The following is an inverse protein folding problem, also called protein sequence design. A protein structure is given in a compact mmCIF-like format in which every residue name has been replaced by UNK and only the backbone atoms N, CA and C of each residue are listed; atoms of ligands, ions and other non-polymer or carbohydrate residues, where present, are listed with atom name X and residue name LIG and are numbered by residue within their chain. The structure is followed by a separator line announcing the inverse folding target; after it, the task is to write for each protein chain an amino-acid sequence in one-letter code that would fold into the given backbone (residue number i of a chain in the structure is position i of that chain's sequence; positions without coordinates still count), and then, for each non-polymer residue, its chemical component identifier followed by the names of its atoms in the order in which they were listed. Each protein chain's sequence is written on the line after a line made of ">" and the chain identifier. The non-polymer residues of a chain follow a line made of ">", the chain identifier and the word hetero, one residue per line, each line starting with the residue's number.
data_IF_294314491472
#
_entry.id   IF_294314491472
#
_cell.length_a   1.000
_cell.length_b   1.000
_cell.length_c   1.000
_cell.angle_alpha   90.00
_cell.angle_beta   90.00
_cell.angle_gamma   90.00
#
_symmetry.space_group_name_H-M   'P 1'
#
loop_
_entity.id
_entity.type
_entity.pdbx_description
1 polymer ?
#
# COMPACT_ATOMS: atom_id res chain seq x y z
N UNK A 1 -46.01 -13.30 36.41
CA UNK A 1 -44.59 -12.62 36.50
C UNK A 1 -44.81 -11.21 35.75
N UNK A 2 -43.95 -10.14 36.65
CA UNK A 2 -44.23 -8.94 36.31
C UNK A 2 -43.72 -8.17 35.18
N UNK A 3 -44.57 -7.61 34.31
CA UNK A 3 -43.94 -6.61 33.30
C UNK A 3 -42.84 -6.11 33.39
N UNK A 4 -42.56 -4.99 34.51
CA UNK A 4 -41.47 -4.56 34.98
C UNK A 4 -40.08 -5.05 35.33
N UNK A 5 -40.17 -6.67 35.47
CA UNK A 5 -38.83 -7.06 35.70
C UNK A 5 -38.39 -7.83 34.00
N UNK A 6 -39.33 -7.84 33.12
CA UNK A 6 -39.06 -7.82 32.02
C UNK A 6 -38.34 -6.83 31.13
N UNK A 7 -39.10 -5.67 31.53
CA UNK A 7 -38.66 -4.94 30.78
C UNK A 7 -37.27 -3.98 31.34
N UNK A 8 -37.01 -4.56 33.32
CA UNK A 8 -35.59 -4.31 33.58
C UNK A 8 -34.35 -5.00 32.71
N UNK A 9 -34.76 -6.80 33.09
CA UNK A 9 -33.95 -7.31 31.96
C UNK A 9 -33.15 -6.84 30.26
N UNK A 10 -33.98 -6.19 29.85
CA UNK A 10 -33.75 -6.05 28.70
C UNK A 10 -33.26 -4.36 28.80
N UNK A 11 -33.10 -3.66 30.11
CA UNK A 11 -32.30 -2.56 29.99
C UNK A 11 -30.92 -3.09 30.40
N UNK A 12 -30.87 -4.11 31.23
CA UNK A 12 -29.36 -4.54 31.48
C UNK A 12 -28.74 -5.47 30.81
N UNK A 13 -29.79 -6.45 29.47
CA UNK A 13 -28.99 -6.73 28.37
C UNK A 13 -28.44 -5.73 27.30
N UNK A 14 -29.11 -4.44 27.46
CA UNK A 14 -28.45 -3.50 26.31
C UNK A 14 -27.64 -3.11 27.39
N UNK A 15 -27.41 -2.43 28.53
CA UNK A 15 -26.18 -2.10 29.01
C UNK A 15 -25.07 -2.53 28.82
N UNK A 16 -25.45 -4.20 28.93
CA UNK A 16 -24.23 -5.29 28.70
C UNK A 16 -23.47 -5.20 27.48
N UNK A 17 -24.59 -5.29 26.21
CA UNK A 17 -24.64 -5.30 24.86
C UNK A 17 -23.19 -3.51 24.79
N UNK A 18 -23.58 -2.68 25.44
CA UNK A 18 -23.09 -0.93 25.05
C UNK A 18 -21.62 -1.11 26.20
N UNK A 19 -21.42 -1.93 27.15
CA UNK A 19 -20.21 -1.96 27.74
C UNK A 19 -19.52 -3.01 26.72
N UNK A 20 -20.17 -4.23 26.30
CA UNK A 20 -18.92 -5.14 25.90
C UNK A 20 -18.51 -3.86 24.35
N UNK A 21 -19.54 -3.31 24.21
CA UNK A 21 -19.24 -2.64 22.66
C UNK A 21 -18.00 -1.59 23.35
N UNK A 22 -18.17 -1.12 23.65
CA UNK A 22 -17.26 -0.07 24.43
C UNK A 22 -15.69 -1.03 24.57
N UNK A 23 -15.54 -2.15 25.21
CA UNK A 23 -14.77 -2.84 25.72
C UNK A 23 -14.22 -3.55 24.37
N UNK A 24 -14.82 -3.54 23.06
CA UNK A 24 -13.94 -3.77 21.88
C UNK A 24 -13.91 -2.69 20.99
N UNK A 25 -14.45 -1.78 21.19
CA UNK A 25 -13.95 -0.08 20.96
C UNK A 25 -12.41 -0.14 20.99
N UNK A 26 -12.51 -0.14 22.41
CA UNK A 26 -11.31 0.77 23.68
C UNK A 26 -9.98 -0.60 22.83
N UNK A 27 -10.49 -1.86 22.93
CA UNK A 27 -9.65 -3.04 22.50
C UNK A 27 -9.01 -2.68 21.20
N UNK A 28 -10.00 -1.75 20.14
CA UNK A 28 -9.67 -1.96 18.58
C UNK A 28 -8.34 -0.71 18.50
N UNK A 29 -9.01 -0.19 19.58
CA UNK A 29 -8.46 1.68 19.54
C UNK A 29 -6.98 1.30 20.25
N UNK A 30 -6.51 0.53 21.30
CA UNK A 30 -5.50 0.24 22.07
C UNK A 30 -4.82 -1.28 21.38
N UNK A 31 -5.41 -1.88 20.30
CA UNK A 31 -4.44 -2.96 18.78
C UNK A 31 -4.16 -2.11 18.22
N UNK A 32 -3.29 -0.90 18.19
CA UNK A 32 -2.42 -0.14 17.50
C UNK A 32 -2.48 -1.15 16.22
N UNK A 33 -3.54 -1.09 15.22
CA UNK A 33 -3.60 -0.99 13.98
C UNK A 33 -2.27 -0.49 13.46
N UNK A 34 -1.33 -0.47 12.44
CA UNK A 34 -0.18 -0.11 12.22
C UNK A 34 -0.26 1.37 11.72
N UNK A 35 -0.60 2.47 12.72
CA UNK A 35 -1.17 3.79 12.61
C UNK A 35 0.23 4.06 12.19
N UNK A 36 1.02 5.11 11.08
CA UNK A 36 2.25 5.07 11.00
C UNK A 36 3.18 4.07 10.18
N UNK A 37 2.94 3.22 9.82
CA UNK A 37 3.38 1.98 8.66
C UNK A 37 3.14 2.33 7.25
N UNK A 38 2.07 3.18 7.31
CA UNK A 38 2.04 3.54 5.94
C UNK A 38 2.75 4.34 5.35
N UNK A 39 4.15 4.88 5.67
CA UNK A 39 5.19 5.60 5.27
C UNK A 39 6.24 4.88 4.90
N UNK A 40 6.28 3.59 5.82
CA UNK A 40 7.28 2.59 6.14
C UNK A 40 7.19 1.06 4.42
N UNK A 41 5.73 0.81 4.69
CA UNK A 41 5.10 0.27 3.59
C UNK A 41 5.44 0.69 2.59
N UNK A 42 5.11 2.31 2.32
CA UNK A 42 5.49 3.36 0.86
C UNK A 42 6.97 2.69 0.32
N UNK A 43 7.89 3.40 1.83
CA UNK A 43 9.29 3.20 1.36
C UNK A 43 9.86 2.04 0.65
N UNK A 44 8.66 1.27 1.22
CA UNK A 44 8.88 -0.85 1.14
C UNK A 44 8.96 -0.75 -0.17
N UNK A 45 7.65 -0.29 -0.94
CA UNK A 45 6.98 -0.45 -2.35
C UNK A 45 8.02 0.10 -3.39
N UNK A 46 7.99 1.49 -2.75
CA UNK A 46 8.82 2.18 -3.59
C UNK A 46 10.42 1.45 -3.98
N UNK A 47 10.84 1.01 -3.10
CA UNK A 47 12.37 0.13 -3.07
C UNK A 47 12.01 -0.95 -3.75
N UNK A 48 10.74 -1.57 -3.22
CA UNK A 48 10.60 -2.77 -4.71
C UNK A 48 10.60 -2.58 -5.77
N UNK A 49 9.86 -1.57 -6.49
CA UNK A 49 9.31 -1.41 -7.23
C UNK A 49 11.02 -0.63 -8.38
N UNK A 50 11.72 0.40 -7.70
CA UNK A 50 13.21 0.61 -7.56
C UNK A 50 13.93 -0.85 -8.69
N UNK A 51 13.74 -1.79 -7.92
CA UNK A 51 14.67 -2.68 -7.81
C UNK A 51 14.08 -3.25 -8.99
N UNK A 52 12.85 -4.03 -8.96
CA UNK A 52 12.43 -4.58 -10.30
C UNK A 52 12.84 -3.73 -11.66
N UNK A 53 12.70 -2.04 -11.83
CA UNK A 53 12.94 -1.24 -12.28
C UNK A 53 14.75 -1.58 -13.11
N UNK A 54 15.38 -1.59 -11.71
CA UNK A 54 16.72 -1.77 -12.30
C UNK A 54 17.18 -3.22 -12.86
N UNK A 55 16.40 -4.48 -12.82
CA UNK A 55 16.16 -5.20 -12.91
C UNK A 55 15.98 -5.74 -14.62
N UNK A 56 15.00 -4.73 -14.86
CA UNK A 56 14.54 -4.33 -16.17
C UNK A 56 15.70 -4.05 -17.33
N UNK A 57 15.93 -3.04 -16.91
CA UNK A 57 17.06 -2.25 -17.20
C UNK A 57 18.17 -3.12 -17.59
N UNK A 58 19.06 -3.65 -16.47
CA UNK A 58 20.13 -4.80 -17.14
C UNK A 58 19.66 -5.64 -17.68
N UNK A 59 18.18 -6.09 -18.02
CA UNK A 59 18.21 -7.25 -19.14
C UNK A 59 17.95 -6.36 -19.82
N UNK A 60 17.28 -5.35 -20.70
CA UNK A 60 17.13 -4.36 -21.43
C UNK A 60 19.17 -4.02 -22.19
N UNK A 61 19.31 -3.65 -21.63
CA UNK A 61 21.04 -3.01 -21.98
C UNK A 61 21.38 -4.55 -22.22
N UNK A 62 21.56 -6.08 -21.69
CA UNK A 62 21.40 -7.28 -22.15
C UNK A 62 21.42 -7.62 -23.68
N UNK A 63 20.06 -7.29 -23.31
CA UNK A 63 19.27 -7.88 -24.76
C UNK A 63 19.68 -6.87 -25.86
N UNK A 64 20.23 -5.56 -25.60
CA UNK A 64 20.25 -4.67 -26.54
C UNK A 64 21.67 -5.04 -27.00
N UNK A 65 22.70 -5.41 -26.00
CA UNK A 65 24.48 -5.47 -26.31
C UNK A 65 24.72 -6.51 -26.89
N UNK A 66 23.65 -7.75 -26.49
CA UNK A 66 24.33 -9.17 -26.31
C UNK A 66 23.18 -10.05 -27.71
N UNK A 67 21.93 -10.02 -27.81
CA UNK A 67 21.34 -10.31 -28.82
C UNK A 67 20.97 -9.42 -30.06
N UNK A 68 20.38 -7.96 -29.60
CA UNK A 68 20.89 -6.72 -30.87
C UNK A 68 21.99 -6.72 -31.70
N UNK A 69 23.37 -6.72 -30.77
CA UNK A 69 24.19 -6.18 -31.13
C UNK A 69 24.45 -4.76 -31.10
N UNK A 70 23.77 -3.82 -30.28
CA UNK A 70 24.13 -2.79 -30.72
C UNK A 70 25.54 -2.15 -29.69
N UNK A 71 26.07 -1.51 -30.63
CA UNK A 71 27.35 -0.70 -29.77
C UNK A 71 26.92 0.39 -28.42
N UNK A 72 27.38 0.38 -27.87
CA UNK A 72 27.36 1.40 -26.56
C UNK A 72 27.48 2.89 -27.43
N UNK A 73 28.67 2.93 -28.44
CA UNK A 73 28.00 4.77 -29.23
C UNK A 73 26.60 5.08 -30.14
N UNK A 74 26.22 3.70 -29.80
CA UNK A 74 24.58 4.17 -31.09
C UNK A 74 24.13 5.28 -30.46
N UNK A 75 23.48 5.88 -31.26
CA UNK A 75 22.69 6.72 -30.67
C UNK A 75 21.29 6.77 -30.27
N UNK A 76 20.78 5.65 -31.03
CA UNK A 76 19.54 4.95 -29.94
C UNK A 76 19.99 4.20 -28.87
N UNK A 77 20.70 3.63 -28.23
CA UNK A 77 21.08 3.17 -27.34
C UNK A 77 21.33 3.58 -26.52
N UNK A 78 22.00 4.87 -26.21
CA UNK A 78 22.21 6.38 -25.30
C UNK A 78 20.93 6.72 -24.98
N UNK A 79 20.12 7.19 -26.19
CA UNK A 79 18.64 7.77 -26.51
C UNK A 79 17.61 6.96 -25.61
N UNK A 80 17.35 5.81 -25.34
CA UNK A 80 16.87 4.69 -24.73
C UNK A 80 17.51 4.65 -22.98
N UNK A 81 19.06 4.74 -22.89
CA UNK A 81 18.91 4.71 -21.89
C UNK A 81 19.01 5.93 -20.93
N UNK A 82 19.38 7.12 -21.44
CA UNK A 82 19.24 8.66 -20.96
C UNK A 82 17.76 8.37 -20.54
N UNK A 83 16.90 8.43 -21.60
CA UNK A 83 15.44 8.31 -21.27
C UNK A 83 14.75 7.27 -19.96
N UNK A 84 15.45 6.16 -19.87
CA UNK A 84 15.08 5.40 -18.76
C UNK A 84 15.50 5.78 -17.34
N UNK A 85 16.57 6.16 -17.06
CA UNK A 85 17.36 6.39 -16.49
C UNK A 85 16.84 8.02 -15.97
N UNK A 86 16.08 8.98 -16.58
CA UNK A 86 15.41 9.78 -15.95
C UNK A 86 14.67 9.90 -15.64
N UNK A 87 13.70 8.38 -15.83
CA UNK A 87 12.09 7.97 -15.48
C UNK A 87 12.00 7.34 -13.88
N UNK A 88 13.70 7.11 -13.70
CA UNK A 88 13.73 6.07 -12.30
C UNK A 88 13.97 7.07 -11.14
N UNK A 89 14.12 7.90 -11.51
CA UNK A 89 14.31 9.47 -10.33
C UNK A 89 12.89 10.17 -9.95
N UNK A 90 12.18 9.66 -11.05
CA UNK A 90 10.42 9.74 -10.77
C UNK A 90 10.00 8.81 -9.63
N UNK A 91 9.59 9.39 -8.30
CA UNK A 91 8.63 8.51 -7.67
C UNK A 91 7.44 7.96 -8.09
N UNK A 92 7.83 6.49 -7.84
CA UNK A 92 6.36 5.72 -8.44
C UNK A 92 4.94 6.38 -8.03
N UNK A 93 4.74 7.04 -8.96
CA UNK A 93 2.70 7.27 -8.93
C UNK A 93 2.34 6.60 -8.84
N UNK A 94 2.22 5.86 -7.24
CA UNK A 94 1.11 4.85 -7.03
C UNK A 94 -0.11 6.27 -7.05
N UNK A 95 -0.56 5.65 -7.80
CA UNK A 95 -2.39 6.40 -8.14
C UNK A 95 -2.86 5.73 -6.70
N UNK A 96 -3.48 7.19 -6.07
CA UNK A 96 -4.52 6.65 -5.40
C UNK A 96 -5.58 5.82 -5.29
N UNK A 97 -5.47 4.50 -5.33
CA UNK A 97 -6.71 3.87 -6.06
C UNK A 97 -7.30 3.27 -4.68
N UNK A 98 -8.15 4.22 -3.96
CA UNK A 98 -9.34 4.14 -3.12
C UNK A 98 -9.45 5.18 -2.05
N UNK A 99 -9.84 6.02 -2.36
CA UNK A 99 -10.97 6.80 -2.15
C UNK A 99 -12.58 6.78 -2.93
N UNK A 100 -12.91 5.54 -2.96
CA UNK A 100 -14.55 5.67 -3.09
C UNK A 100 -14.90 6.07 -2.65
N UNK A 101 -15.28 7.32 -2.35
CA UNK A 101 -16.47 7.68 -1.51
C UNK A 101 -17.70 7.32 -1.30
N UNK A 102 -18.24 6.43 -0.10
CA UNK A 102 -19.58 6.01 -0.12
C UNK A 102 -21.00 7.21 -0.33
N UNK A 103 -21.71 7.66 -1.05
CA UNK A 103 -22.86 8.44 -1.00
C UNK A 103 -23.57 8.29 0.49
#
# INVERSE_FOLDING_TARGET
>A
MSLRALSNSGKLEKAEILEMTVQYLRALHSADFPRGREKELRAEFANYFHFGYHECMKNLVHYLTTVERMETKDTKYARILAFLQSKVVSEPVFGSLGTISPD
#
